data_IF_819991504266
#
_entry.id   IF_819991504266
#
_cell.length_a   1.000
_cell.length_b   1.000
_cell.length_c   1.000
_cell.angle_alpha   90.00
_cell.angle_beta   90.00
_cell.angle_gamma   90.00
#
_symmetry.space_group_name_H-M   'P 1'
#
loop_
_entity.id
_entity.type
_entity.pdbx_description
1 polymer ?
#
# COMPACT_ATOMS: atom_id res chain seq x y z
N UNK A 1 6.98 21.30 -5.25
CA UNK A 1 6.25 20.22 -6.55
C UNK A 1 5.41 20.80 -7.97
N UNK A 2 4.44 21.33 -7.62
CA UNK A 2 3.10 21.86 -9.01
C UNK A 2 4.36 22.77 -9.56
N UNK A 3 4.69 23.89 -9.01
CA UNK A 3 5.14 25.21 -9.80
C UNK A 3 6.52 24.12 -10.43
N UNK A 4 6.93 22.98 -10.20
CA UNK A 4 8.19 22.72 -10.55
C UNK A 4 7.73 21.81 -11.86
N UNK A 5 6.70 20.87 -11.55
CA UNK A 5 6.20 20.42 -12.58
C UNK A 5 5.68 20.72 -13.93
N UNK A 6 5.03 22.36 -13.61
CA UNK A 6 4.26 23.33 -14.54
C UNK A 6 5.41 23.59 -15.05
N UNK A 7 6.41 24.31 -14.35
CA UNK A 7 6.78 25.00 -15.04
C UNK A 7 8.15 24.14 -16.53
N UNK A 8 8.26 22.38 -16.15
CA UNK A 8 9.05 21.54 -16.63
C UNK A 8 7.75 20.90 -18.11
N UNK A 9 6.60 20.88 -17.61
CA UNK A 9 5.64 20.72 -18.64
C UNK A 9 5.47 21.63 -20.09
N UNK A 10 5.62 22.99 -19.11
CA UNK A 10 5.46 24.37 -20.38
C UNK A 10 6.87 23.94 -20.92
N UNK A 11 8.00 24.23 -20.51
CA UNK A 11 9.09 24.26 -21.22
C UNK A 11 9.04 23.27 -22.11
N UNK A 12 8.79 21.85 -21.56
CA UNK A 12 9.38 20.89 -22.95
C UNK A 12 8.10 20.59 -23.82
N UNK A 13 6.33 20.95 -23.60
CA UNK A 13 5.55 21.35 -24.31
C UNK A 13 5.64 22.74 -25.30
N UNK A 14 6.25 23.61 -25.25
CA UNK A 14 6.94 24.82 -25.75
C UNK A 14 8.03 24.61 -26.84
N UNK A 15 8.79 23.74 -26.54
CA UNK A 15 10.60 22.89 -27.38
C UNK A 15 9.69 22.03 -27.97
N UNK A 16 8.85 20.67 -27.97
CA UNK A 16 8.02 20.07 -28.52
C UNK A 16 7.04 20.98 -29.63
N UNK A 17 6.41 22.06 -28.98
CA UNK A 17 5.71 22.73 -30.42
C UNK A 17 7.07 23.35 -31.38
N UNK A 18 7.86 24.02 -30.87
CA UNK A 18 8.71 24.56 -31.88
C UNK A 18 9.29 23.22 -33.13
N UNK A 19 9.60 22.23 -32.30
CA UNK A 19 9.81 20.68 -33.10
C UNK A 19 9.08 20.43 -34.23
N UNK A 20 7.35 20.69 -33.79
CA UNK A 20 6.63 19.67 -34.53
C UNK A 20 5.95 20.87 -35.57
N UNK A 21 6.76 22.17 -35.26
CA UNK A 21 5.75 23.56 -35.76
C UNK A 21 7.14 23.54 -37.13
N UNK A 22 8.49 22.65 -37.53
CA UNK A 22 9.12 22.53 -38.55
C UNK A 22 8.69 22.60 -39.72
N UNK A 23 8.59 23.45 -40.27
CA UNK A 23 8.10 22.69 -41.78
C UNK A 23 6.72 22.73 -41.61
N UNK A 24 5.64 23.57 -41.08
CA UNK A 24 4.11 23.74 -40.99
C UNK A 24 3.37 22.81 -40.40
N UNK A 25 2.39 23.42 -39.72
CA UNK A 25 1.76 22.64 -38.90
C UNK A 25 0.50 21.56 -39.80
N UNK A 26 0.64 20.38 -39.07
CA UNK A 26 -0.97 19.53 -39.93
C UNK A 26 -1.45 18.92 -39.00
N UNK A 27 -2.75 18.28 -39.15
CA UNK A 27 -3.87 17.55 -37.99
C UNK A 27 -2.94 16.53 -36.98
N UNK A 28 -1.93 15.72 -37.88
CA UNK A 28 -1.15 14.76 -37.31
C UNK A 28 0.35 15.52 -36.53
N UNK A 29 0.74 16.07 -36.61
CA UNK A 29 1.59 17.10 -35.92
C UNK A 29 1.08 18.00 -34.42
N UNK A 30 -0.66 18.40 -34.43
CA UNK A 30 -0.91 18.32 -33.30
C UNK A 30 -1.89 17.43 -32.80
N UNK A 31 -1.84 16.32 -33.31
CA UNK A 31 -2.54 14.93 -32.65
C UNK A 31 -1.33 14.36 -31.50
N UNK A 32 -0.16 14.46 -32.16
CA UNK A 32 1.29 14.57 -31.12
C UNK A 32 1.53 15.26 -30.06
N UNK A 33 1.30 16.97 -30.72
CA UNK A 33 2.09 17.37 -29.32
C UNK A 33 0.91 17.18 -28.53
N UNK A 34 -0.64 17.34 -28.29
CA UNK A 34 -1.50 16.85 -27.68
C UNK A 34 -1.58 15.28 -26.77
N UNK A 35 -1.09 14.59 -27.63
CA UNK A 35 -0.36 13.31 -26.73
C UNK A 35 0.79 12.93 -26.02
N UNK A 36 1.88 14.03 -26.09
CA UNK A 36 2.48 14.43 -25.58
C UNK A 36 3.21 15.47 -24.46
N UNK A 37 1.96 16.37 -24.13
CA UNK A 37 1.78 17.32 -23.29
C UNK A 37 0.72 16.09 -22.30
N UNK A 38 -0.01 15.45 -22.65
CA UNK A 38 -0.72 14.83 -21.80
C UNK A 38 -0.15 13.72 -21.09
N UNK A 39 1.16 13.18 -21.13
CA UNK A 39 2.04 12.40 -20.84
C UNK A 39 3.13 12.73 -19.89
N UNK A 40 3.35 14.30 -20.32
CA UNK A 40 4.06 14.82 -19.75
C UNK A 40 4.12 14.80 -18.25
N UNK A 41 3.05 15.30 -17.39
CA UNK A 41 2.75 15.86 -16.04
C UNK A 41 3.23 14.28 -15.01
N UNK A 42 3.01 13.31 -16.01
CA UNK A 42 3.30 11.99 -15.21
C UNK A 42 4.52 11.76 -14.82
N UNK A 43 5.31 11.88 -16.00
CA UNK A 43 7.29 11.85 -16.05
C UNK A 43 7.84 13.05 -15.61
N UNK A 44 7.26 14.45 -15.39
CA UNK A 44 7.95 15.36 -14.31
C UNK A 44 7.76 15.11 -13.30
N UNK A 45 6.63 14.66 -12.80
CA UNK A 45 6.45 14.48 -11.34
C UNK A 45 7.62 13.51 -11.37
N UNK A 46 7.52 12.31 -11.54
CA UNK A 46 7.97 10.85 -11.17
C UNK A 46 10.11 11.43 -11.36
N UNK A 47 10.48 12.22 -12.58
CA UNK A 47 11.77 12.92 -12.03
C UNK A 47 11.88 13.87 -11.07
N UNK A 48 11.07 14.72 -10.64
CA UNK A 48 11.50 15.73 -9.97
C UNK A 48 11.13 14.90 -8.28
N UNK A 49 10.30 13.76 -8.08
CA UNK A 49 10.39 12.52 -6.72
C UNK A 49 11.99 12.47 -6.84
N UNK A 50 12.44 11.76 -7.87
CA UNK A 50 14.01 11.20 -7.60
C UNK A 50 15.20 12.30 -7.50
N UNK A 51 14.95 13.15 -8.27
CA UNK A 51 16.06 14.78 -7.43
C UNK A 51 15.55 14.91 -6.39
N UNK A 52 14.20 15.75 -5.55
CA UNK A 52 14.15 16.11 -4.73
C UNK A 52 14.40 14.85 -3.20
N UNK A 53 14.71 13.80 -3.81
CA UNK A 53 14.46 12.33 -2.79
C UNK A 53 15.63 12.37 -2.71
N UNK A 54 16.59 12.64 -3.65
CA UNK A 54 18.17 12.13 -3.83
C UNK A 54 18.61 13.27 -3.23
N UNK A 55 18.60 15.01 -3.19
CA UNK A 55 18.92 15.72 -2.38
C UNK A 55 18.49 15.66 -1.20
N UNK A 56 16.99 14.92 -0.35
CA UNK A 56 17.08 14.85 1.24
C UNK A 56 17.48 13.89 1.44
N UNK A 57 17.50 12.64 0.75
CA UNK A 57 18.87 11.52 1.33
C UNK A 57 20.44 12.26 1.45
N UNK A 58 20.99 12.83 0.22
CA UNK A 58 21.86 13.21 0.80
C UNK A 58 22.18 14.27 1.27
N UNK A 59 21.02 14.61 2.23
CA UNK A 59 21.22 15.65 3.74
C UNK A 59 21.09 15.29 4.81
N UNK A 60 20.66 13.81 4.93
CA UNK A 60 20.27 13.18 6.11
C UNK A 60 19.35 12.33 5.89
N UNK A 61 18.26 12.77 5.52
CA UNK A 61 16.66 12.22 5.44
C UNK A 61 15.73 13.58 5.83
N UNK A 62 14.58 13.20 5.80
CA UNK A 62 13.79 14.06 6.13
C UNK A 62 12.82 13.58 7.55
N UNK A 63 13.45 14.44 8.43
CA UNK A 63 13.26 14.50 9.73
C UNK A 63 11.00 14.31 9.93
N UNK A 64 10.93 14.84 9.05
CA UNK A 64 9.41 14.90 9.40
C UNK A 64 8.68 13.31 8.42
N UNK A 65 9.33 12.73 8.17
CA UNK A 65 8.48 11.30 7.49
C UNK A 65 8.59 10.45 8.47
N UNK A 66 9.13 10.16 9.40
CA UNK A 66 9.03 9.08 10.67
C UNK A 66 10.53 9.56 11.60
N UNK A 67 9.95 9.41 12.91
CA UNK A 67 11.15 9.79 13.95
C UNK A 67 12.11 8.10 13.66
N UNK A 68 13.37 8.41 13.88
CA UNK A 68 14.38 7.38 14.15
C UNK A 68 13.87 6.13 14.74
N UNK A 69 13.95 4.70 14.38
CA UNK A 69 13.82 3.78 15.69
C UNK A 69 14.85 3.75 16.46
N UNK A 70 13.87 3.51 17.71
CA UNK A 70 14.86 3.39 19.15
C UNK A 70 15.11 1.91 19.38
N UNK A 71 16.14 1.17 18.81
CA UNK A 71 16.31 -0.49 19.11
C UNK A 71 16.21 -0.70 20.59
N UNK A 72 15.58 -1.95 21.44
CA UNK A 72 15.58 -2.17 22.64
C UNK A 72 14.71 -1.74 23.42
N UNK A 73 14.20 -0.12 22.97
CA UNK A 73 12.70 0.01 23.63
C UNK A 73 11.48 -1.10 23.57
N UNK A 74 11.14 -1.23 24.50
CA UNK A 74 9.66 -2.21 24.61
C UNK A 74 9.09 -1.64 24.28
N UNK A 75 7.95 -2.51 23.30
CA UNK A 75 6.51 -1.81 23.15
C UNK A 75 5.56 -2.71 24.22
N UNK A 76 4.86 -1.77 24.52
CA UNK A 76 3.30 -1.68 25.37
C UNK A 76 2.18 -2.58 24.57
N UNK A 77 1.68 -2.00 23.05
CA UNK A 77 0.65 -1.90 22.26
C UNK A 77 0.29 -3.31 21.98
N UNK A 78 -1.02 -3.61 21.44
CA UNK A 78 -1.06 -5.43 21.24
C UNK A 78 -1.41 -4.67 19.74
N UNK A 79 -1.16 -5.62 18.71
CA UNK A 79 -1.23 -6.00 17.53
C UNK A 79 -1.72 -7.29 17.14
N UNK A 80 -2.95 -7.08 16.19
CA UNK A 80 -3.28 -7.62 15.23
C UNK A 80 -2.26 -8.03 13.69
N UNK A 81 -1.77 -9.26 13.63
CA UNK A 81 -1.31 -9.47 12.28
C UNK A 81 -2.35 -10.28 11.37
N UNK A 82 -2.32 -9.87 10.52
CA UNK A 82 -3.88 -9.98 9.45
C UNK A 82 -3.56 -10.72 8.41
N UNK A 83 -3.52 -11.92 8.00
CA UNK A 83 -3.19 -12.12 6.49
C UNK A 83 -4.96 -12.43 6.10
N UNK A 84 -5.41 -11.48 4.77
CA UNK A 84 -6.30 -11.60 4.14
C UNK A 84 -6.27 -12.63 2.96
N UNK A 85 -7.03 -13.46 2.57
CA UNK A 85 -6.74 -14.49 1.75
C UNK A 85 -7.96 -15.28 0.79
N UNK A 86 -7.94 -15.46 -0.46
CA UNK A 86 -9.17 -15.88 -1.21
C UNK A 86 -8.42 -16.64 -2.56
N UNK A 87 -8.79 -17.90 -1.83
CA UNK A 87 -8.42 -18.90 -3.39
C UNK A 87 -6.71 -19.12 -3.27
N UNK A 88 -5.82 -18.67 -2.58
CA UNK A 88 -4.83 -18.28 -2.99
C UNK A 88 -3.66 -20.12 -2.43
N UNK A 89 -2.97 -20.21 -2.53
CA UNK A 89 -2.21 -21.34 -2.04
C UNK A 89 -2.17 -21.29 -0.93
N UNK A 90 -2.63 -22.18 0.25
CA UNK A 90 -3.13 -22.32 2.06
C UNK A 90 -1.52 -22.58 1.86
N UNK A 91 -0.84 -23.67 1.64
CA UNK A 91 1.00 -24.04 2.34
C UNK A 91 1.42 -22.55 2.05
N UNK A 92 1.59 -22.59 1.21
CA UNK A 92 2.47 -20.79 0.86
C UNK A 92 2.07 -19.75 1.85
N UNK A 93 0.81 -19.57 1.59
CA UNK A 93 0.70 -18.05 2.66
C UNK A 93 0.78 -18.44 4.15
N UNK A 94 0.02 -19.62 4.72
CA UNK A 94 -0.03 -19.97 6.14
C UNK A 94 1.51 -20.34 6.46
N UNK A 95 2.15 -20.87 5.56
CA UNK A 95 3.78 -20.78 6.03
C UNK A 95 4.46 -19.31 6.28
N UNK A 96 4.20 -18.84 5.23
CA UNK A 96 4.48 -16.93 5.26
C UNK A 96 4.12 -16.64 6.80
N UNK A 97 2.91 -16.66 6.90
CA UNK A 97 2.17 -15.79 8.00
C UNK A 97 3.00 -16.72 9.71
N UNK A 98 3.26 -17.80 9.35
CA UNK A 98 3.73 -18.61 10.13
C UNK A 98 5.21 -18.23 10.59
N UNK A 99 6.11 -18.12 9.52
CA UNK A 99 7.43 -17.12 9.45
C UNK A 99 7.47 -15.99 10.37
N UNK A 100 6.31 -15.47 9.87
CA UNK A 100 6.37 -14.05 10.35
C UNK A 100 6.68 -14.22 11.99
N UNK A 101 5.06 -14.63 12.49
CA UNK A 101 4.99 -15.13 13.70
C UNK A 101 6.32 -15.72 14.46
N UNK A 102 6.60 -16.97 14.37
CA UNK A 102 8.09 -17.49 14.57
C UNK A 102 9.21 -16.81 14.55
N UNK A 103 9.79 -15.79 13.69
CA UNK A 103 10.67 -14.89 13.94
C UNK A 103 10.01 -13.92 15.16
N UNK A 104 9.31 -13.28 15.40
CA UNK A 104 8.73 -12.76 16.28
C UNK A 104 8.32 -13.15 18.11
N UNK A 105 8.71 -14.52 17.73
CA UNK A 105 8.68 -15.62 19.05
C UNK A 105 10.08 -15.41 19.52
N UNK A 106 10.93 -15.63 18.29
CA UNK A 106 12.95 -16.00 18.70
C UNK A 106 12.89 -14.30 18.99
N UNK A 107 12.84 -13.09 18.65
CA UNK A 107 12.71 -11.84 19.14
C UNK A 107 12.43 -11.86 20.55
N UNK A 108 11.28 -12.35 21.41
CA UNK A 108 11.24 -12.59 22.57
C UNK A 108 9.52 -11.39 22.70
N UNK A 109 9.08 -11.14 21.60
CA UNK A 109 7.60 -10.13 21.48
C UNK A 109 6.87 -10.74 21.45
N UNK A 110 6.60 -12.30 21.45
CA UNK A 110 5.19 -12.51 20.36
C UNK A 110 4.00 -12.51 21.86
N UNK A 111 4.16 -11.83 22.98
CA UNK A 111 2.57 -11.57 23.67
C UNK A 111 2.30 -10.33 23.87
N UNK A 112 2.93 -9.76 22.57
CA UNK A 112 2.27 -8.42 21.92
C UNK A 112 1.48 -8.59 20.21
N UNK A 113 1.84 -9.97 19.96
CA UNK A 113 0.93 -9.79 18.75
C UNK A 113 -0.03 -11.21 18.46
N UNK A 114 -0.93 -11.18 18.07
CA UNK A 114 -1.80 -12.18 17.61
C UNK A 114 -2.30 -12.20 16.33
N UNK A 115 -1.98 -13.50 15.67
CA UNK A 115 -1.90 -13.72 13.73
C UNK A 115 -3.71 -14.16 13.65
N UNK A 116 -3.67 -13.48 12.76
CA UNK A 116 -4.88 -13.76 11.93
C UNK A 116 -5.39 -14.08 10.28
N UNK A 117 -5.55 -15.67 10.30
CA UNK A 117 -6.28 -15.80 8.50
C UNK A 117 -7.58 -15.43 8.93
N UNK A 118 -8.03 -14.25 7.31
CA UNK A 118 -9.28 -14.22 7.23
C UNK A 118 -9.43 -14.47 5.76
N UNK A 119 -10.07 -15.41 5.77
CA UNK A 119 -10.88 -16.25 4.75
C UNK A 119 -11.75 -15.92 3.88
N UNK A 120 -11.78 -15.20 2.73
CA UNK A 120 -12.98 -15.47 1.68
C UNK A 120 -12.84 -16.46 0.69
N UNK A 121 -12.19 -17.47 1.12
CA UNK A 121 -12.07 -18.53 0.22
C UNK A 121 -13.67 -18.99 -0.05
N UNK A 122 -14.05 -18.93 -1.68
CA UNK A 122 -15.20 -19.66 -2.10
C UNK A 122 -15.14 -21.44 -2.33
N UNK A 123 -14.18 -21.58 -2.53
CA UNK A 123 -13.65 -23.13 -3.09
C UNK A 123 -13.10 -23.88 -1.78
N UNK A 124 -14.37 -24.81 -1.53
CA UNK A 124 -14.20 -25.70 -0.59
C UNK A 124 -13.16 -26.61 0.15
N UNK A 125 -12.19 -27.15 -1.16
CA UNK A 125 -11.28 -27.98 -0.94
C UNK A 125 -10.32 -27.08 -0.65
N UNK A 126 -9.79 -25.62 -0.88
CA UNK A 126 -8.90 -24.69 -0.32
C UNK A 126 -9.12 -24.38 1.21
N UNK A 127 -10.62 -24.04 0.94
CA UNK A 127 -10.97 -23.80 2.55
C UNK A 127 -10.51 -24.52 3.53
N UNK A 128 -10.94 -26.15 3.14
CA UNK A 128 -10.85 -27.34 4.12
C UNK A 128 -9.16 -27.31 4.59
N UNK A 129 -8.08 -27.08 3.52
CA UNK A 129 -6.81 -27.39 3.43
C UNK A 129 -6.68 -25.95 4.04
N UNK A 130 -6.77 -24.79 4.13
CA UNK A 130 -6.70 -23.56 5.06
C UNK A 130 -6.81 -23.65 6.31
N UNK A 131 -8.05 -24.26 6.81
CA UNK A 131 -8.75 -24.50 8.05
C UNK A 131 -7.55 -26.03 8.96
N UNK A 132 -7.50 -27.14 7.65
CA UNK A 132 -6.77 -27.88 8.42
C UNK A 132 -5.03 -27.67 9.00
N UNK A 133 -4.54 -26.23 7.96
CA UNK A 133 -3.66 -26.35 8.23
C UNK A 133 -3.26 -25.63 9.65
N UNK A 134 -3.90 -24.47 9.27
CA UNK A 134 -4.10 -23.49 10.53
C UNK A 134 -4.01 -24.33 12.00
N UNK A 135 -4.88 -25.38 11.76
CA UNK A 135 -5.03 -26.14 13.27
C UNK A 135 -3.85 -27.24 13.39
N UNK A 136 -3.36 -27.14 12.38
CA UNK A 136 -2.09 -28.30 12.69
C UNK A 136 -1.29 -26.69 12.94
N UNK A 137 -0.80 -26.40 12.51
CA UNK A 137 0.21 -24.94 13.36
C UNK A 137 -0.07 -24.54 14.92
N UNK A 138 -1.59 -24.43 15.21
CA UNK A 138 -2.09 -24.52 16.55
C UNK A 138 -2.28 -25.52 17.15
N UNK A 139 -1.85 -26.74 17.16
CA UNK A 139 -1.59 -28.05 17.59
C UNK A 139 0.02 -28.02 17.82
N UNK A 140 0.88 -27.34 16.80
CA UNK A 140 2.53 -27.24 17.17
C UNK A 140 2.64 -26.04 17.70
N UNK A 141 2.20 -25.27 18.09
CA UNK A 141 2.99 -24.21 18.70
C UNK A 141 2.38 -24.07 20.15
N UNK A 142 3.64 -23.62 20.87
CA UNK A 142 3.47 -23.03 21.93
C UNK A 142 2.48 -22.07 22.47
N UNK A 143 2.27 -21.41 21.88
CA UNK A 143 1.02 -20.31 21.61
C UNK A 143 -0.24 -20.65 20.84
N UNK A 144 -0.50 -21.59 20.65
CA UNK A 144 -1.86 -21.66 20.10
C UNK A 144 -3.57 -20.82 20.34
N UNK A 145 -3.47 -19.79 21.63
CA UNK A 145 -4.51 -19.28 21.42
C UNK A 145 -4.35 -17.58 21.00
N UNK A 146 -2.88 -17.64 20.21
CA UNK A 146 -2.85 -16.41 19.66
C UNK A 146 -2.46 -16.52 18.32
N UNK A 147 -3.60 -17.64 17.64
CA UNK A 147 -3.37 -18.23 16.13
C UNK A 147 -4.51 -18.47 15.94
N UNK A 148 -5.01 -17.40 14.85
CA UNK A 148 -6.84 -17.33 14.93
C UNK A 148 -7.13 -17.70 12.96
N UNK A 149 -8.29 -18.42 12.91
CA UNK A 149 -8.40 -18.57 11.48
C UNK A 149 -10.20 -18.15 11.16
N UNK A 150 -10.49 -17.63 10.87
CA UNK A 150 -11.96 -16.74 10.21
C UNK A 150 -12.31 -17.42 9.17
N UNK A 151 -13.36 -17.42 8.63
CA UNK A 151 -13.84 -17.77 7.30
C UNK A 151 -15.11 -17.37 7.24
N UNK A 152 -15.33 -16.27 6.28
CA UNK A 152 -17.12 -15.65 6.07
C UNK A 152 -17.00 -16.59 4.38
N UNK A 153 -18.76 -16.52 4.23
CA UNK A 153 -19.07 -16.95 3.30
C UNK A 153 -19.82 -15.44 2.47
N UNK A 154 -20.03 -14.35 2.74
CA UNK A 154 -20.23 -13.19 2.30
C UNK A 154 -19.01 -12.04 1.39
N UNK A 155 -18.44 -11.96 0.24
CA UNK A 155 -17.51 -11.67 0.21
C UNK A 155 -17.60 -10.17 -0.51
N UNK A 156 -18.70 -9.73 0.66
CA UNK A 156 -19.00 -8.24 0.23
C UNK A 156 -17.70 -7.15 0.76
N UNK A 157 -17.86 -6.17 -0.47
CA UNK A 157 -16.18 -5.31 -0.08
C UNK A 157 -14.77 -6.27 -0.42
N UNK A 158 -14.90 -7.06 -0.91
CA UNK A 158 -13.82 -7.64 -0.79
C UNK A 158 -13.31 -7.57 0.21
N UNK A 159 -11.50 -7.85 0.08
CA UNK A 159 -10.43 -7.86 1.12
C UNK A 159 -10.69 -6.67 1.92
N UNK A 160 -10.82 -5.78 1.57
CA UNK A 160 -11.44 -4.38 1.94
C UNK A 160 -12.51 -4.30 3.24
N UNK A 161 -13.63 -5.10 3.14
CA UNK A 161 -14.82 -5.60 4.00
C UNK A 161 -14.61 -6.42 4.53
N UNK A 162 -13.24 -7.47 4.42
CA UNK A 162 -13.04 -8.50 5.80
C UNK A 162 -12.28 -7.57 6.14
N UNK A 163 -11.36 -7.00 5.89
CA UNK A 163 -10.55 -6.19 6.94
C UNK A 163 -11.50 -5.36 7.91
N UNK A 164 -12.46 -4.38 7.39
CA UNK A 164 -13.17 -3.37 7.91
C UNK A 164 -13.84 -4.29 9.26
N UNK A 165 -14.70 -5.28 8.85
CA UNK A 165 -15.61 -6.27 9.90
C UNK A 165 -14.59 -6.75 10.47
N UNK A 166 -13.58 -7.61 10.27
CA UNK A 166 -12.59 -7.41 11.49
C UNK A 166 -11.73 -6.40 12.42
N UNK A 167 -11.54 -5.48 11.58
CA UNK A 167 -11.80 -3.84 12.47
C UNK A 167 -12.76 -3.64 13.80
N UNK A 168 -13.96 -3.63 13.06
CA UNK A 168 -14.96 -3.20 13.88
C UNK A 168 -15.34 -4.33 15.14
N UNK A 169 -15.26 -5.65 14.56
CA UNK A 169 -15.40 -6.74 16.07
C UNK A 169 -14.57 -6.76 16.90
N UNK A 170 -12.95 -6.30 16.25
CA UNK A 170 -11.75 -6.57 17.10
C UNK A 170 -11.13 -4.77 17.94
N UNK A 171 -12.18 -4.40 17.23
CA UNK A 171 -11.70 -2.58 17.68
C UNK A 171 -10.77 -2.42 19.54
N UNK A 172 -11.68 -2.73 19.85
CA UNK A 172 -11.03 -2.36 21.77
C UNK A 172 -9.81 -3.79 21.97
N UNK A 173 -9.20 -4.67 21.52
CA UNK A 173 -8.86 -5.98 21.54
C UNK A 173 -7.27 -5.44 20.84
N UNK A 174 -7.26 -4.38 20.61
CA UNK A 174 -6.01 -3.82 20.02
C UNK A 174 -5.83 -2.88 19.66
N UNK A 175 -4.60 -1.82 19.90
CA UNK A 175 -4.24 -1.29 19.42
C UNK A 175 -3.82 -0.82 17.93
N UNK A 176 -3.19 -1.63 17.25
CA UNK A 176 -2.61 -1.38 16.07
C UNK A 176 -3.23 -2.72 14.76
N UNK A 177 -3.18 -2.99 13.74
CA UNK A 177 -3.53 -4.15 12.78
C UNK A 177 -2.63 -4.27 11.74
N UNK A 178 -1.91 -5.19 11.43
CA UNK A 178 -0.72 -4.82 10.15
C UNK A 178 -1.31 -6.42 9.00
N UNK A 179 -2.25 -5.17 8.42
CA UNK A 179 -2.60 -5.94 7.02
C UNK A 179 -1.61 -6.68 5.97
N UNK A 180 -1.35 -8.11 5.48
CA UNK A 180 -0.74 -8.65 4.92
C UNK A 180 -1.54 -9.34 3.91
N UNK A 181 -0.81 -9.26 2.08
CA UNK A 181 -1.53 -9.37 1.28
C UNK A 181 -0.37 -11.59 1.59
N UNK A 182 -1.55 -12.45 1.03
CA UNK A 182 -0.84 -13.48 1.18
C UNK A 182 0.64 -13.64 0.47
N UNK A 183 1.08 -13.44 -0.40
CA UNK A 183 2.65 -12.99 -0.54
C UNK A 183 3.64 -12.08 0.03
N UNK A 184 2.90 -11.24 0.92
CA UNK A 184 3.30 -10.52 2.30
C UNK A 184 4.15 -11.21 2.82
N UNK A 185 5.52 -10.88 3.29
CA UNK A 185 6.65 -11.06 4.15
C UNK A 185 7.25 -9.28 5.08
N UNK A 186 7.60 -9.84 6.45
CA UNK A 186 8.42 -9.00 6.97
C UNK A 186 8.72 -9.53 8.26
N UNK A 187 10.27 -9.26 8.34
CA UNK A 187 11.02 -9.48 9.51
C UNK A 187 10.17 -8.98 11.13
N UNK A 188 10.67 -9.42 11.89
CA UNK A 188 10.18 -8.88 13.52
C UNK A 188 10.85 -7.69 13.34
N UNK A 189 12.03 -7.96 13.28
CA UNK A 189 12.74 -6.47 13.32
C UNK A 189 12.19 -4.97 12.70
N UNK A 190 11.66 -5.63 11.70
CA UNK A 190 10.68 -4.42 10.80
C UNK A 190 9.45 -4.39 12.15
N UNK A 191 8.55 -5.44 11.91
CA UNK A 191 7.38 -5.15 12.72
C UNK A 191 7.73 -4.32 14.13
N UNK A 192 8.51 -4.40 14.80
CA UNK A 192 8.93 -3.94 16.26
C UNK A 192 9.32 -2.50 16.06
N UNK A 193 10.05 -2.33 14.63
CA UNK A 193 10.25 -1.16 14.67
C UNK A 193 9.34 -0.32 14.16
N UNK A 194 7.56 -0.87 13.34
CA UNK A 194 6.80 0.07 13.36
C UNK A 194 5.67 0.26 14.03
N UNK A 195 5.93 -0.61 15.09
CA UNK A 195 5.33 -0.17 17.08
C UNK A 195 5.52 0.79 18.01
N UNK A 196 6.77 0.72 17.65
CA UNK A 196 7.91 1.68 18.40
C UNK A 196 7.77 2.91 17.92
N UNK A 197 7.99 2.75 16.37
CA UNK A 197 7.46 4.27 16.10
C UNK A 197 5.83 4.77 16.14
N UNK A 198 5.29 3.95 15.94
CA UNK A 198 3.71 4.49 16.22
C UNK A 198 2.91 5.13 17.51
N UNK A 199 3.93 3.99 18.61
CA UNK A 199 3.44 4.49 20.19
C UNK A 199 4.12 5.70 20.42
N UNK A 200 5.50 5.79 19.78
CA UNK A 200 5.82 6.97 19.94
C UNK A 200 5.36 8.66 19.26
N UNK A 201 4.40 8.30 18.23
CA UNK A 201 3.82 9.32 17.04
C UNK A 201 2.55 9.19 16.74
N UNK A 202 1.97 9.32 17.77
CA UNK A 202 0.49 8.75 18.26
C UNK A 202 -0.46 10.14 17.02
N UNK A 203 0.11 10.79 16.54
CA UNK A 203 -0.65 11.48 15.11
C UNK A 203 -0.93 10.61 14.35
N UNK A 204 0.55 9.22 14.30
CA UNK A 204 0.32 8.58 13.02
C UNK A 204 -1.22 7.55 12.90
N UNK A 205 -1.90 7.28 11.80
CA UNK A 205 -2.46 6.53 11.63
C UNK A 205 -2.29 5.08 10.90
N UNK A 206 -1.22 5.67 10.25
CA UNK A 206 -0.75 4.43 8.99
C UNK A 206 0.43 4.51 9.06
N UNK A 207 1.06 3.51 8.92
CA UNK A 207 2.98 3.81 9.00
C UNK A 207 3.11 2.59 7.71
N UNK A 208 3.50 3.51 6.77
CA UNK A 208 3.75 2.02 5.22
C UNK A 208 5.23 1.95 5.53
N UNK A 209 5.13 0.68 5.23
CA UNK A 209 6.85 0.08 4.65
C UNK A 209 7.28 0.30 3.33
N UNK A 210 8.72 0.24 3.22
CA UNK A 210 8.82 0.29 1.55
C UNK A 210 9.55 -1.32 1.32
N UNK A 211 8.34 -1.50 0.29
CA UNK A 211 7.88 -3.33 0.11
C UNK A 211 8.52 -3.31 -1.15
N UNK A 212 9.70 -4.55 -1.07
CA UNK A 212 10.49 -4.64 -1.95
C UNK A 212 9.83 -5.69 -3.29
N UNK A 213 10.55 -6.58 -4.07
CA UNK A 213 9.92 -7.65 -4.86
C UNK A 213 11.04 -8.68 -4.27
N UNK A 214 10.16 -10.19 -3.56
CA UNK A 214 11.22 -10.87 -3.43
C UNK A 214 12.09 -11.38 -4.49
N UNK A 215 13.26 -11.69 -4.35
CA UNK A 215 14.02 -12.55 -5.38
C UNK A 215 13.36 -13.26 -6.41
N UNK A 216 13.13 -13.53 -7.33
CA UNK A 216 13.09 -14.21 -8.66
C UNK A 216 14.04 -14.68 -9.54
N UNK A 217 13.75 -16.13 -9.98
CA UNK A 217 14.33 -16.51 -10.75
C UNK A 217 13.40 -16.18 -12.03
N UNK A 218 12.30 -15.82 -12.54
CA UNK A 218 11.95 -15.44 -13.62
C UNK A 218 12.64 -14.34 -14.70
N UNK A 219 12.30 -14.18 -15.44
CA UNK A 219 13.18 -12.91 -16.65
C UNK A 219 12.42 -11.91 -15.92
N UNK A 220 11.32 -12.27 -16.33
CA UNK A 220 9.97 -10.93 -16.31
C UNK A 220 10.08 -10.18 -15.16
N UNK A 221 10.17 -10.82 -13.96
CA UNK A 221 10.10 -10.47 -13.00
C UNK A 221 11.25 -10.08 -12.34
N UNK A 222 12.47 -10.45 -12.98
CA UNK A 222 14.09 -9.76 -12.90
C UNK A 222 14.09 -8.47 -13.29
N UNK A 223 13.70 -8.23 -14.42
CA UNK A 223 13.72 -7.09 -15.43
C UNK A 223 12.86 -6.11 -14.80
N UNK A 224 11.21 -6.27 -14.13
CA UNK A 224 10.64 -5.73 -13.52
C UNK A 224 11.24 -4.99 -12.46
N UNK A 225 11.42 -5.84 -11.23
CA UNK A 225 12.60 -5.31 -10.07
C UNK A 225 13.33 -4.56 -10.24
N UNK A 226 14.34 -5.05 -11.31
CA UNK A 226 15.45 -4.44 -11.72
C UNK A 226 14.88 -2.67 -11.70
N UNK A 227 14.17 -2.35 -12.16
CA UNK A 227 13.44 -0.84 -13.09
C UNK A 227 12.62 -0.17 -11.33
N UNK A 228 11.71 -0.61 -10.69
CA UNK A 228 11.65 -0.35 -9.52
C UNK A 228 12.27 -0.01 -8.71
N UNK A 229 13.34 -1.02 -8.25
CA UNK A 229 13.68 -1.03 -7.38
C UNK A 229 15.05 0.11 -7.19
N UNK A 230 15.46 0.34 -8.64
CA UNK A 230 16.74 1.05 -8.53
C UNK A 230 16.29 2.88 -8.25
N UNK A 231 15.30 2.60 -8.37
CA UNK A 231 14.69 4.45 -8.17
C UNK A 231 14.06 4.40 -6.62
N UNK A 232 13.34 3.11 -6.61
CA UNK A 232 11.65 3.19 -5.73
C UNK A 232 12.37 4.12 -4.21
N UNK A 233 13.61 4.25 -3.48
CA UNK A 233 13.84 5.29 -2.28
C UNK A 233 13.84 6.09 -3.15
N UNK A 234 14.58 7.08 -4.07
CA UNK A 234 14.72 8.50 -4.11
C UNK A 234 13.23 8.85 -4.45
N UNK A 235 12.08 8.23 -5.36
CA UNK A 235 10.89 8.47 -5.74
C UNK A 235 10.10 8.16 -4.55
N UNK A 236 10.33 7.75 -3.65
CA UNK A 236 9.49 6.88 -2.37
C UNK A 236 9.59 8.67 -1.53
N UNK A 237 11.05 8.97 -1.50
CA UNK A 237 11.58 10.16 -0.35
C UNK A 237 11.20 11.30 -1.21
N UNK A 238 10.99 11.64 -2.65
CA UNK A 238 10.78 12.66 -2.83
C UNK A 238 9.07 12.86 -2.76
N UNK A 239 8.66 11.73 -3.32
CA UNK A 239 7.17 11.67 -3.13
C UNK A 239 6.33 12.06 -1.67
N UNK A 240 7.30 11.78 -0.38
CA UNK A 240 6.66 11.78 0.77
C UNK A 240 7.01 13.06 1.00
N UNK A 241 8.20 13.84 0.79
CA UNK A 241 8.81 14.90 1.42
C UNK A 241 7.98 15.77 1.23
N UNK A 242 6.99 16.12 -0.61
CA UNK A 242 6.30 16.88 -0.42
C UNK A 242 5.02 17.07 -0.31
N UNK A 243 4.23 15.78 0.00
CA UNK A 243 3.42 15.17 0.61
C UNK A 243 3.25 15.30 2.14
N UNK A 244 3.74 15.44 2.72
CA UNK A 244 3.93 15.57 4.26
C UNK A 244 3.51 14.19 4.55
N UNK A 245 2.42 14.97 5.19
CA UNK A 245 1.80 13.98 6.19
C UNK A 245 0.34 13.37 5.48
N UNK A 246 0.55 13.49 3.97
CA UNK A 246 -0.40 12.28 3.39
C UNK A 246 0.69 11.94 2.52
N UNK A 247 1.72 10.69 3.35
CA UNK A 247 2.11 9.83 2.50
C UNK A 247 0.97 8.79 1.39
N UNK A 248 1.62 7.71 1.22
CA UNK A 248 0.90 6.43 0.69
C UNK A 248 0.47 5.51 1.29
N UNK A 249 -0.63 4.90 1.35
CA UNK A 249 -0.89 3.51 1.58
C UNK A 249 -1.19 2.59 0.18
N UNK A 250 -0.43 1.07 0.60
CA UNK A 250 -0.66 0.24 -0.64
C UNK A 250 -1.54 -1.30 -0.34
N UNK A 251 -2.17 -0.62 0.82
CA UNK A 251 -3.04 -1.83 1.66
C UNK A 251 -1.97 -3.14 1.94
N UNK A 252 -1.20 -2.93 2.05
CA UNK A 252 -0.49 -4.07 2.75
C UNK A 252 0.65 -3.92 3.37
N UNK A 253 1.61 -4.42 4.49
CA UNK A 253 2.70 -4.19 4.79
C UNK A 253 2.71 -2.43 5.85
N UNK A 254 2.06 -2.49 6.09
CA UNK A 254 1.67 -1.38 7.17
C UNK A 254 1.11 -1.47 8.06
N UNK A 255 1.37 -0.57 9.08
CA UNK A 255 0.84 -0.72 10.44
C UNK A 255 0.03 0.17 10.50
N UNK A 256 -1.42 0.15 10.90
CA UNK A 256 -2.47 1.15 11.51
C UNK A 256 -2.98 0.73 12.91
N UNK A 257 -3.11 1.69 12.70
CA UNK A 257 -3.82 2.30 14.27
C UNK A 257 -5.14 1.40 14.44
N UNK A 258 -6.00 0.85 14.83
CA UNK A 258 -6.88 -0.07 15.08
C UNK A 258 -8.32 0.91 15.13
N UNK A 259 -8.45 1.67 16.26
CA UNK A 259 -9.46 2.36 16.66
C UNK A 259 -9.89 3.48 15.66
N UNK A 260 -8.89 4.49 14.79
CA UNK A 260 -8.92 5.28 14.37
C UNK A 260 -9.69 4.75 12.91
N UNK A 261 -9.13 3.66 12.10
CA UNK A 261 -9.59 2.89 10.97
C UNK A 261 -10.60 2.76 11.30
N UNK A 262 -11.23 1.71 12.16
CA UNK A 262 -12.72 1.13 12.43
C UNK A 262 -13.83 2.41 12.57
N UNK A 263 -13.20 3.58 13.14
CA UNK A 263 -14.06 4.51 13.21
C UNK A 263 -14.43 5.53 11.70
N UNK A 264 -13.03 5.49 10.46
CA UNK A 264 -13.29 6.56 10.29
C UNK A 264 -13.33 6.04 8.65
N UNK A 265 -12.80 4.84 8.21
CA UNK A 265 -12.04 4.33 7.03
C UNK A 265 -13.02 3.41 6.36
N UNK A 266 -14.42 3.67 6.98
CA UNK A 266 -15.24 2.70 5.77
C UNK A 266 -15.35 3.40 4.81
N UNK A 267 -15.54 2.19 3.50
CA UNK A 267 -15.77 2.77 2.33
C UNK A 267 -16.48 2.32 1.92
N UNK A 268 -17.13 3.76 1.21
CA UNK A 268 -18.62 4.00 0.36
C UNK A 268 -18.80 3.14 -0.90
N UNK A 269 -19.80 2.54 -0.72
CA UNK A 269 -20.35 2.08 -2.16
C UNK A 269 -20.52 3.06 -2.87
N UNK A 270 -20.18 2.98 -4.24
CA UNK A 270 -19.99 3.91 -5.42
C UNK A 270 -21.69 3.88 -5.78
N UNK A 271 -22.20 4.60 -6.29
CA UNK A 271 -23.14 4.97 -7.01
C UNK A 271 -23.01 4.33 -8.45
N UNK A 272 -24.28 3.98 -9.23
CA UNK A 272 -24.39 3.25 -10.73
C UNK A 272 -24.13 2.07 -10.75
N UNK A 273 -23.85 1.54 -11.76
CA UNK A 273 -23.00 0.03 -12.27
C UNK A 273 -22.74 0.42 -13.04
N UNK A 274 -21.60 -1.02 -13.51
CA UNK A 274 -20.75 -1.49 -14.33
C UNK A 274 -19.45 -0.33 -13.88
N UNK A 275 -18.21 -0.59 -14.67
CA UNK A 275 -16.92 -0.49 -13.65
C UNK A 275 -16.63 0.10 -13.19
N UNK A 276 -17.45 1.75 -13.23
CA UNK A 276 -17.05 2.58 -11.98
C UNK A 276 -18.03 2.53 -10.80
N UNK A 277 -19.26 1.84 -10.56
CA UNK A 277 -19.86 1.56 -9.38
C UNK A 277 -19.61 0.70 -8.79
N UNK A 278 -19.94 0.42 -7.64
CA UNK A 278 -20.24 -0.44 -6.34
C UNK A 278 -18.86 -0.48 -5.78
N UNK A 279 -18.84 -1.41 -5.35
CA UNK A 279 -17.42 -1.63 -4.21
C UNK A 279 -16.21 -0.87 -4.56
N UNK A 280 -15.59 -0.30 -3.87
CA UNK A 280 -14.13 0.47 -4.20
C UNK A 280 -12.80 -0.83 -3.99
N UNK A 281 -12.50 -0.88 -5.64
CA UNK A 281 -11.86 -1.65 -6.20
C UNK A 281 -10.02 -1.80 -5.24
N UNK A 282 -9.68 -0.54 -5.43
CA UNK A 282 -8.38 -0.06 -5.34
C UNK A 282 -8.92 1.08 -3.94
N UNK A 283 -9.03 0.31 -2.70
CA UNK A 283 -9.30 0.68 -0.98
C UNK A 283 -8.33 1.45 -0.78
N UNK A 284 -6.97 0.85 -0.87
CA UNK A 284 -5.61 1.43 0.36
C UNK A 284 -5.58 3.22 -0.16
N UNK A 285 -5.66 3.45 -1.12
CA UNK A 285 -5.46 4.76 -1.49
C UNK A 285 -6.83 5.48 -0.64
N UNK A 286 -8.13 5.35 -0.50
CA UNK A 286 -8.94 5.87 -0.57
C UNK A 286 -8.83 5.63 1.65
N UNK A 287 -8.57 4.50 1.84
CA UNK A 287 -8.49 4.54 3.29
C UNK A 287 -7.23 5.29 3.46
N UNK A 288 -5.88 5.65 3.36
CA UNK A 288 -5.37 6.98 3.53
C UNK A 288 -6.04 7.91 3.66
N UNK A 289 -7.01 8.54 2.58
CA UNK A 289 -7.48 10.04 2.20
C UNK A 289 -8.60 9.62 3.68
N UNK A 290 -9.57 9.09 3.83
CA UNK A 290 -10.11 8.74 4.64
C UNK A 290 -9.66 8.83 6.10
N UNK A 291 -8.43 8.03 6.83
CA UNK A 291 -7.36 8.30 7.60
C UNK A 291 -6.89 9.61 7.96
N UNK A 292 -6.70 10.74 6.97
CA UNK A 292 -5.69 12.07 6.72
C UNK A 292 -7.33 12.81 7.18
N UNK A 293 -8.73 12.57 6.87
CA UNK A 293 -9.42 13.53 6.90
C UNK A 293 -10.46 12.89 8.48
N UNK A 294 -10.22 11.82 9.13
CA UNK A 294 -9.88 11.85 10.27
C UNK A 294 -9.19 12.55 11.55
N UNK A 295 -8.29 13.00 10.89
CA UNK A 295 -7.40 14.20 11.40
C UNK A 295 -5.64 13.22 11.79
N UNK A 296 -5.46 12.10 11.30
CA UNK A 296 -3.96 11.22 11.66
C UNK A 296 -3.67 11.58 10.40
N UNK A 297 -2.15 11.08 10.81
CA UNK A 297 -1.23 11.09 9.58
C UNK A 297 -0.98 9.78 8.87
N UNK A 298 -1.18 9.94 7.29
CA UNK A 298 -0.39 8.91 6.85
C UNK A 298 1.23 8.93 6.61
N UNK A 299 2.32 8.27 7.06
CA UNK A 299 3.41 8.42 6.83
C UNK A 299 4.39 7.19 6.49
N UNK A 300 5.32 7.26 5.74
CA UNK A 300 6.25 5.63 5.20
C UNK A 300 7.67 5.68 5.69
N UNK A 301 8.09 4.67 5.99
CA UNK A 301 9.23 4.58 6.48
C UNK A 301 10.20 4.03 4.47
N UNK A 302 11.05 5.14 4.30
CA UNK A 302 11.76 5.36 3.16
C UNK A 302 12.79 3.99 3.20
N UNK A 303 13.36 3.93 3.91
CA UNK A 303 14.39 2.25 4.06
C UNK A 303 14.04 1.13 3.45
N UNK A 304 14.81 0.55 2.67
CA UNK A 304 14.21 -1.04 3.01
C UNK A 304 14.68 -1.63 3.87
N UNK A 305 14.09 -2.73 4.32
CA UNK A 305 14.00 -2.76 5.88
C UNK A 305 13.19 -4.01 5.94
N UNK A 306 13.63 -5.28 5.18
CA UNK A 306 12.93 -6.76 5.01
C UNK A 306 11.60 -6.79 5.01
N UNK A 307 10.85 -5.60 4.19
CA UNK A 307 9.70 -5.56 3.56
C UNK A 307 9.37 -6.68 1.78
N UNK A 308 8.85 -7.37 1.90
CA UNK A 308 8.52 -8.24 0.90
C UNK A 308 7.56 -8.10 0.13
N UNK A 309 7.37 -8.35 -1.00
CA UNK A 309 6.19 -8.87 -1.63
C UNK A 309 6.73 -9.29 -2.94
N UNK A 310 5.43 -10.20 -3.90
CA UNK A 310 5.82 -11.25 -4.73
C UNK A 310 5.65 -10.06 -5.81
N UNK A 311 5.81 -10.25 -7.35
CA UNK A 311 5.93 -9.20 -8.51
C UNK A 311 5.36 -10.11 -9.47
N UNK A 312 4.34 -9.57 -10.02
CA UNK A 312 4.37 -10.75 -11.06
C UNK A 312 4.93 -11.56 -12.10
N UNK A 313 4.74 -12.86 -12.25
CA UNK A 313 5.83 -14.10 -13.04
C UNK A 313 5.87 -13.40 -14.46
N UNK A 314 4.92 -13.10 -15.09
CA UNK A 314 4.68 -13.01 -16.28
C UNK A 314 4.04 -11.52 -16.78
N UNK A 315 4.21 -11.34 -18.31
CA UNK A 315 3.78 -10.30 -18.74
C UNK A 315 2.18 -10.16 -18.98
N UNK A 316 1.68 -11.44 -19.00
CA UNK A 316 0.06 -11.49 -18.80
C UNK A 316 -0.26 -11.40 -17.32
N UNK A 317 0.30 -12.00 -16.45
CA UNK A 317 -0.21 -11.60 -15.22
C UNK A 317 -0.18 -9.91 -14.57
N UNK A 318 1.00 -9.36 -15.17
CA UNK A 318 1.41 -7.81 -14.73
C UNK A 318 0.18 -7.25 -15.59
N UNK A 319 -0.53 -7.51 -16.63
CA UNK A 319 -1.33 -6.33 -17.00
C UNK A 319 -2.52 -7.19 -16.95
N UNK A 320 -2.99 -8.32 -16.26
CA UNK A 320 -4.42 -8.72 -15.57
C UNK A 320 -4.47 -7.41 -14.22
N UNK A 321 -3.30 -7.33 -12.89
CA UNK A 321 -3.16 -6.90 -12.38
C UNK A 321 -3.22 -5.28 -12.58
N UNK A 322 -2.29 -4.91 -13.43
CA UNK A 322 -2.93 -3.63 -13.85
C UNK A 322 -4.32 -3.04 -14.38
N UNK A 323 -5.00 -3.64 -15.01
CA UNK A 323 -6.45 -3.32 -15.47
C UNK A 323 -7.22 -3.76 -14.30
N UNK A 324 -6.91 -4.76 -13.17
CA UNK A 324 -7.93 -4.85 -12.28
C UNK A 324 -7.29 -3.20 -11.39
N UNK A 325 -5.98 -2.89 -10.92
CA UNK A 325 -6.04 -1.43 -10.53
C UNK A 325 -6.67 -0.21 -11.18
N UNK A 326 -6.18 -0.24 -12.42
CA UNK A 326 -6.88 1.08 -13.43
C UNK A 326 -7.92 0.95 -12.82
N UNK A 327 -9.10 0.25 -13.17
CA UNK A 327 -11.07 0.43 -12.60
C UNK A 327 -10.73 0.82 -11.34
N UNK A 328 -10.16 0.20 -10.49
CA UNK A 328 -10.20 0.73 -9.22
C UNK A 328 -9.97 2.05 -8.86
N UNK A 329 -8.82 2.65 -9.75
CA UNK A 329 -8.35 4.24 -9.43
C UNK A 329 -9.22 4.85 -10.42
N UNK A 330 -10.07 4.25 -11.32
CA UNK A 330 -10.69 5.00 -12.00
C UNK A 330 -12.36 5.70 -10.89
N UNK A 331 -12.55 4.69 -10.55
CA UNK A 331 -13.59 4.79 -9.31
C UNK A 331 -12.83 6.20 -8.59
N UNK A 332 -12.13 7.00 -8.15
CA UNK A 332 -11.78 7.95 -7.88
C UNK A 332 -12.60 9.05 -8.22
N UNK A 333 -12.63 9.29 -9.46
CA UNK A 333 -13.55 9.96 -9.99
C UNK A 333 -14.63 10.56 -9.24
N UNK A 334 -15.36 9.54 -8.61
CA UNK A 334 -16.71 9.84 -7.16
C UNK A 334 -16.39 10.32 -5.99
N UNK A 335 -14.80 9.88 -5.76
CA UNK A 335 -14.32 10.45 -4.25
C UNK A 335 -13.91 11.82 -4.41
N UNK A 336 -13.38 12.44 -5.80
CA UNK A 336 -12.85 13.66 -5.71
C UNK A 336 -13.67 14.90 -4.60
N UNK A 337 -14.92 14.25 -4.98
CA UNK A 337 -16.43 15.43 -4.04
C UNK A 337 -16.52 15.10 -2.87
N UNK A 338 -15.76 14.12 -2.62
CA UNK A 338 -15.92 14.10 -0.58
C UNK A 338 -15.65 14.83 0.11
N UNK A 339 -16.97 15.45 0.58
CA UNK A 339 -16.74 16.72 1.92
C UNK A 339 -15.60 15.92 2.74
N UNK A 340 -14.51 17.59 3.26
CA UNK A 340 -13.71 17.25 4.73
C UNK A 340 -12.22 17.02 3.71
N UNK A 341 -12.08 16.68 2.81
CA UNK A 341 -10.80 15.54 2.08
C UNK A 341 -9.79 17.29 2.26
N UNK A 342 -8.79 17.11 2.60
CA UNK A 342 -7.24 17.27 2.62
C UNK A 342 -7.15 17.76 1.07
N UNK A 343 -6.57 19.34 0.58
CA UNK A 343 -6.30 19.31 -0.87
C UNK A 343 -5.13 18.29 -1.46
N UNK A 344 -4.24 17.54 -0.47
CA UNK A 344 -2.92 17.38 -0.65
C UNK A 344 -3.74 15.49 -0.94
N UNK A 345 -4.92 15.06 -0.33
CA UNK A 345 -5.50 13.59 -0.39
C UNK A 345 -6.62 13.74 -1.57
N UNK A 346 -6.68 15.08 -2.48
CA UNK A 346 -7.74 15.19 -3.75
C UNK A 346 -6.57 15.34 -5.07
N UNK A 347 -5.11 15.77 -4.78
CA UNK A 347 -4.25 15.84 -5.40
C UNK A 347 -3.56 14.42 -5.72
N UNK A 348 -3.41 13.77 -4.42
CA UNK A 348 -3.35 12.26 -4.61
C UNK A 348 -3.87 11.35 -5.70
N UNK A 349 -5.63 11.33 -5.57
CA UNK A 349 -6.85 10.93 -6.14
C UNK A 349 -6.46 10.95 -8.01
N UNK A 350 -6.29 12.23 -7.89
CA UNK A 350 -6.57 13.29 -8.90
C UNK A 350 -4.82 12.15 -9.89
N UNK A 351 -3.81 12.01 -9.31
CA UNK A 351 -2.81 11.52 -9.70
C UNK A 351 -2.89 9.95 -9.89
N UNK A 352 -3.51 9.47 -9.26
CA UNK A 352 -3.73 7.83 -9.38
C UNK A 352 -4.62 7.93 -10.33
N UNK A 353 -5.69 8.59 -10.69
CA UNK A 353 -6.18 8.94 -12.12
C UNK A 353 -5.41 8.64 -13.16
N UNK A 354 -4.33 9.77 -13.58
CA UNK A 354 -3.81 10.18 -13.98
C UNK A 354 -2.82 9.10 -14.62
N UNK A 355 -2.58 8.09 -13.56
CA UNK A 355 -2.05 7.32 -13.70
C UNK A 355 -1.95 6.40 -14.95
N UNK A 356 -3.43 6.20 -15.49
CA UNK A 356 -3.89 5.55 -16.12
C UNK A 356 -4.63 6.31 -17.55
#
# INVERSE_FOLDING_TARGET
MLALNTLTVTALAAAMAVVLGYGGWSPARVGMLIAFVVTLPWLSIGFWNAIIGTIVAARGGDPLTALPDTPGVPIAGRTAIVMAVRNEDPERSILRLRGIFEDLEASGAADHFDVHVLSDTDDPAVAAREAALVAAWQAASARPSQIFYRRRTDNSGYKAGNLEEFCRRCRDAYDFFLPLDADSFLSAANVLRLVRTMERQPTIGILQTLAVGTPSTQFFTRVFQFGMRHGMRAYTTGATWWAGDCGPYWGHNALIRMAPFAESCSLPVLPGRGPLGGHVMSHDQVEAVLMRRAGYEVRVIVEEGESWEENPPTLPDFIRRELRWCQGNMQYFQLLGLGGLKPMSRVQLALAILMY
#
